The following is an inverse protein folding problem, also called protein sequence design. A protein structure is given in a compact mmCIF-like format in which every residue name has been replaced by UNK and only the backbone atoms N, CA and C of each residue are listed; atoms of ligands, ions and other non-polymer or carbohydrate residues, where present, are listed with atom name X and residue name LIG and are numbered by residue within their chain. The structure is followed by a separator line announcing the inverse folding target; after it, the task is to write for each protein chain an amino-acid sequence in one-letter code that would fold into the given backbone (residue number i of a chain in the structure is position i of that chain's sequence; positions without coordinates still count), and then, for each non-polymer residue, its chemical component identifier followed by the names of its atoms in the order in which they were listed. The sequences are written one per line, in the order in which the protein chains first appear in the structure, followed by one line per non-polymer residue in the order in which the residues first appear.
data_IF_468168453857
#
_entry.id   IF_468168453857
#
_cell.length_a   1.000
_cell.length_b   1.000
_cell.length_c   1.000
_cell.angle_alpha   90.00
_cell.angle_beta   90.00
_cell.angle_gamma   90.00
#
_symmetry.space_group_name_H-M   'P 1'
#
loop_
_entity.id
_entity.type
_entity.pdbx_description
1 polymer ?
#
# COMPACT_ATOMS: atom_id res chain seq x y z
N UNK A 1 -18.99 7.56 26.00
CA UNK A 1 -19.25 6.39 24.55
C UNK A 1 -18.57 7.30 23.37
N UNK A 2 -18.15 7.70 22.82
CA UNK A 2 -17.90 8.50 21.07
C UNK A 2 -18.48 7.41 20.34
N UNK A 3 -19.27 7.30 19.66
CA UNK A 3 -19.67 6.55 18.57
C UNK A 3 -18.60 6.52 17.55
N UNK A 4 -18.31 5.56 17.11
CA UNK A 4 -17.35 5.39 15.96
C UNK A 4 -18.21 6.21 14.68
N UNK A 5 -17.43 7.09 13.99
CA UNK A 5 -18.11 8.20 13.05
C UNK A 5 -18.30 6.63 11.56
N UNK A 6 -19.85 6.87 11.55
CA UNK A 6 -20.67 5.72 10.60
C UNK A 6 -18.98 6.14 9.41
N UNK A 7 -18.83 7.15 9.29
CA UNK A 7 -18.09 7.54 7.47
C UNK A 7 -16.60 6.59 7.64
N UNK A 8 -16.06 6.99 8.93
CA UNK A 8 -14.73 6.09 8.90
C UNK A 8 -14.76 4.77 9.24
N UNK A 9 -16.40 4.36 9.94
CA UNK A 9 -15.92 3.04 9.62
C UNK A 9 -15.98 2.17 8.54
N UNK A 10 -17.04 2.85 7.53
CA UNK A 10 -17.42 2.58 5.95
C UNK A 10 -15.80 2.49 5.47
N UNK A 11 -15.03 3.70 5.87
CA UNK A 11 -13.75 3.60 5.06
C UNK A 11 -12.53 2.79 5.51
N UNK A 12 -12.71 1.99 6.59
CA UNK A 12 -11.54 1.20 7.06
C UNK A 12 -12.78 0.09 6.77
N UNK A 13 -13.51 -0.23 6.16
CA UNK A 13 -14.35 -1.70 5.48
C UNK A 13 -14.15 -1.97 4.31
N UNK A 14 -13.94 -0.93 3.54
CA UNK A 14 -13.70 -0.57 2.17
C UNK A 14 -12.14 -0.88 2.15
N UNK A 15 -11.14 -0.30 3.43
CA UNK A 15 -9.80 -1.60 3.13
C UNK A 15 -9.85 -2.82 3.35
N UNK A 16 -10.55 -3.29 4.55
CA UNK A 16 -10.47 -4.62 4.62
C UNK A 16 -11.03 -5.47 3.33
N UNK A 17 -11.77 -4.69 2.37
CA UNK A 17 -12.14 -5.79 1.22
C UNK A 17 -11.46 -5.54 0.56
N UNK A 18 -10.70 -4.46 0.39
CA UNK A 18 -9.59 -4.11 -0.66
C UNK A 18 -8.33 -5.34 -0.80
N UNK A 19 -8.02 -5.46 0.91
CA UNK A 19 -7.25 -6.38 0.99
C UNK A 19 -7.80 -7.79 0.79
N UNK A 20 -8.84 -8.28 1.11
CA UNK A 20 -9.55 -9.40 0.71
C UNK A 20 -9.60 -9.91 -1.19
N UNK A 21 -9.68 -8.47 -1.70
CA UNK A 21 -10.01 -8.49 -3.02
C UNK A 21 -8.83 -8.99 -3.61
N UNK A 22 -7.83 -7.88 -3.10
CA UNK A 22 -6.37 -8.52 -3.76
C UNK A 22 -5.65 -10.10 -3.42
N UNK A 23 -6.08 -10.50 -2.30
CA UNK A 23 -5.42 -11.50 -1.61
C UNK A 23 -6.31 -12.94 -2.94
N UNK A 24 -7.69 -12.55 -2.91
CA UNK A 24 -8.34 -13.53 -3.84
C UNK A 24 -7.72 -13.54 -5.31
N UNK A 25 -7.51 -12.26 -5.41
CA UNK A 25 -7.21 -12.01 -6.96
C UNK A 25 -6.11 -13.03 -7.32
N UNK A 26 -4.81 -12.77 -6.56
CA UNK A 26 -3.66 -13.13 -6.99
C UNK A 26 -3.80 -14.82 -6.53
N UNK A 27 -4.34 -15.33 -5.63
CA UNK A 27 -4.64 -16.34 -5.66
C UNK A 27 -5.00 -17.40 -6.74
N UNK A 28 -5.64 -16.68 -7.33
CA UNK A 28 -6.12 -16.83 -8.83
C UNK A 28 -5.79 -16.84 -10.43
N UNK A 29 -4.21 -15.80 -9.61
CA UNK A 29 -3.23 -15.57 -10.61
C UNK A 29 -2.89 -14.28 -10.89
N UNK A 30 -3.73 -13.70 -11.52
CA UNK A 30 -3.32 -12.30 -11.23
C UNK A 30 -3.49 -11.30 -10.31
N UNK A 31 -2.45 -10.13 -10.60
CA UNK A 31 -3.01 -8.90 -9.74
C UNK A 31 -3.51 -7.92 -9.89
N UNK A 32 -4.40 -7.58 -9.65
CA UNK A 32 -5.28 -6.59 -9.37
C UNK A 32 -4.63 -5.15 -10.62
N UNK A 33 -3.57 -4.61 -10.54
CA UNK A 33 -2.89 -3.72 -11.04
C UNK A 33 -2.82 -4.49 -12.60
N UNK A 34 -2.65 -5.63 -12.98
CA UNK A 34 -2.37 -5.95 -14.17
C UNK A 34 -3.67 -5.75 -14.81
N UNK A 35 -4.56 -6.51 -13.90
CA UNK A 35 -5.87 -6.54 -14.83
C UNK A 35 -6.19 -4.78 -15.37
N UNK A 36 -6.04 -3.92 -14.74
CA UNK A 36 -6.02 -2.71 -14.60
C UNK A 36 -5.74 -2.05 -15.61
N UNK A 37 -4.13 -2.66 -15.74
CA UNK A 37 -2.93 -1.88 -16.48
C UNK A 37 -3.53 -2.28 -18.20
N UNK A 38 -3.91 -3.50 -18.24
CA UNK A 38 -3.96 -4.11 -19.58
C UNK A 38 -5.46 -3.90 -19.65
N UNK A 39 -5.96 -3.55 -18.72
CA UNK A 39 -7.70 -3.00 -19.60
C UNK A 39 -8.77 -4.46 -19.48
N UNK A 40 -8.08 -5.50 -18.78
CA UNK A 40 -9.13 -6.74 -18.71
C UNK A 40 -10.17 -6.46 -17.89
N UNK A 41 -11.21 -6.89 -18.27
CA UNK A 41 -12.79 -6.72 -17.45
C UNK A 41 -12.44 -8.14 -16.24
N UNK A 42 -12.77 -7.59 -15.47
CA UNK A 42 -13.25 -8.50 -14.01
C UNK A 42 -13.95 -8.50 -12.88
N UNK A 43 -14.83 -7.69 -13.83
CA UNK A 43 -16.25 -7.41 -13.20
C UNK A 43 -17.15 -8.61 -12.49
N UNK A 44 -17.05 -10.19 -13.22
CA UNK A 44 -17.55 -11.27 -12.58
C UNK A 44 -17.01 -12.06 -11.82
N UNK A 45 -15.66 -11.77 -11.44
CA UNK A 45 -14.51 -11.69 -10.53
C UNK A 45 -14.57 -11.28 -9.66
N UNK A 46 -14.97 -10.07 -9.37
CA UNK A 46 -15.69 -9.21 -8.84
C UNK A 46 -16.47 -9.34 -7.37
N UNK A 47 -17.39 -9.51 -8.48
CA UNK A 47 -18.82 -9.95 -7.81
C UNK A 47 -18.49 -11.72 -7.36
N UNK A 48 -18.27 -12.50 -7.88
CA UNK A 48 -17.85 -13.79 -7.08
C UNK A 48 -17.10 -13.42 -6.02
N UNK A 49 -15.45 -13.19 -5.58
CA UNK A 49 -15.22 -11.94 -4.56
C UNK A 49 -15.87 -11.91 -3.52
N UNK A 50 -16.71 -11.01 -3.75
CA UNK A 50 -17.22 -10.30 -2.95
C UNK A 50 -18.73 -11.28 -2.59
N UNK A 51 -19.21 -12.06 -3.00
CA UNK A 51 -19.91 -13.15 -2.51
C UNK A 51 -19.88 -13.93 -1.71
N UNK A 52 -18.32 -14.51 -1.91
CA UNK A 52 -17.39 -14.78 -0.32
C UNK A 52 -17.31 -13.96 0.63
N UNK A 53 -16.87 -12.72 0.52
CA UNK A 53 -16.35 -11.87 1.37
C UNK A 53 -17.71 -11.70 1.88
N UNK A 54 -19.01 -11.71 1.51
CA UNK A 54 -20.21 -11.34 1.86
C UNK A 54 -20.33 -13.03 3.10
N UNK A 55 -19.90 -14.49 2.80
CA UNK A 55 -20.65 -15.25 3.43
C UNK A 55 -19.43 -15.27 4.37
N UNK A 56 -18.23 -15.05 4.35
CA UNK A 56 -17.02 -14.79 5.25
C UNK A 56 -17.39 -13.91 6.33
N UNK A 57 -17.95 -12.11 6.13
CA UNK A 57 -18.27 -11.37 7.08
C UNK A 57 -19.24 -10.37 6.62
N UNK A 58 -20.59 -11.16 6.80
CA UNK A 58 -21.66 -10.34 6.16
C UNK A 58 -22.05 -9.06 6.81
N UNK A 59 -21.80 -8.94 8.35
CA UNK A 59 -21.86 -7.26 8.48
C UNK A 59 -20.81 -6.02 7.77
N UNK A 60 -19.71 -6.68 7.32
CA UNK A 60 -18.88 -5.52 6.57
C UNK A 60 -19.63 -5.37 5.25
N UNK A 61 -20.01 -6.86 4.83
CA UNK A 61 -20.29 -6.71 3.17
C UNK A 61 -21.73 -5.61 2.88
N UNK A 62 -21.99 -5.94 4.48
CA UNK A 62 -23.50 -4.93 4.46
C UNK A 62 -23.32 -3.69 4.22
N UNK A 63 -22.26 -3.45 5.41
CA UNK A 63 -21.99 -1.74 5.52
C UNK A 63 -21.52 -1.32 4.02
N UNK A 64 -20.73 -2.13 3.32
CA UNK A 64 -20.37 -1.64 1.87
C UNK A 64 -21.50 -1.65 1.39
N UNK A 65 -22.48 -2.44 1.01
CA UNK A 65 -23.70 -2.09 0.05
C UNK A 65 -24.50 -0.70 0.89
N UNK A 66 -24.54 -0.63 2.15
CA UNK A 66 -24.98 0.88 2.65
C UNK A 66 -24.52 1.96 1.55
N UNK A 67 -22.76 1.80 1.96
CA UNK A 67 -21.93 2.84 1.61
C UNK A 67 -22.13 3.16 -0.14
N UNK A 68 -21.74 2.38 -0.80
CA UNK A 68 -21.65 2.15 -2.12
C UNK A 68 -22.96 2.09 -3.48
N UNK A 69 -24.39 1.52 -2.20
CA UNK A 69 -25.56 1.16 -2.78
C UNK A 69 -25.02 -0.35 -3.71
N UNK A 70 -24.04 -0.77 -4.38
CA UNK A 70 -23.50 -1.87 -5.05
C UNK A 70 -22.24 -2.15 -5.39
N UNK A 71 -22.13 -3.65 -5.46
CA UNK A 71 -20.52 -3.66 -5.67
C UNK A 71 -20.09 -3.22 -7.12
N UNK A 72 -21.33 -3.16 -7.88
CA UNK A 72 -20.96 -2.52 -9.54
C UNK A 72 -20.13 -1.40 -9.50
N UNK A 73 -21.05 -0.35 -8.63
CA UNK A 73 -20.74 1.16 -8.25
C UNK A 73 -18.49 0.72 -7.79
N UNK A 74 -18.25 0.23 -7.08
CA UNK A 74 -17.05 -0.45 -6.69
C UNK A 74 -15.98 -0.62 -7.79
N UNK A 75 -16.59 -1.19 -9.11
CA UNK A 75 -16.52 -2.01 -10.16
C UNK A 75 -15.38 -0.68 -10.75
N UNK A 76 -16.48 0.66 -11.52
CA UNK A 76 -16.23 1.53 -12.33
C UNK A 76 -14.80 2.56 -11.34
N UNK A 77 -14.52 2.51 -10.54
CA UNK A 77 -13.29 3.29 -10.04
C UNK A 77 -11.93 2.04 -9.95
N UNK A 78 -12.41 1.17 -9.54
CA UNK A 78 -11.29 0.18 -9.59
C UNK A 78 -10.65 0.03 -11.07
N UNK A 79 -11.43 0.29 -11.69
CA UNK A 79 -11.18 0.14 -13.41
C UNK A 79 -10.25 1.05 -13.86
N UNK A 80 -10.90 2.12 -13.18
CA UNK A 80 -10.32 4.03 -13.64
C UNK A 80 -9.30 4.01 -12.64
N UNK A 81 -7.99 3.18 -11.78
CA UNK A 81 -6.85 2.92 -11.35
C UNK A 81 -7.29 3.11 -9.63
N UNK A 82 -8.66 2.95 -9.13
CA UNK A 82 -8.68 3.49 -7.30
C UNK A 82 -7.77 1.80 -6.95
N UNK A 83 -6.97 2.14 -6.34
CA UNK A 83 -6.02 0.75 -5.45
C UNK A 83 -5.12 0.45 -6.29
N UNK A 84 -4.69 1.10 -7.51
CA UNK A 84 -3.59 0.91 -8.69
C UNK A 84 -2.56 2.03 -8.64
N UNK A 85 -3.16 3.28 -9.26
CA UNK A 85 -2.32 4.17 -9.00
C UNK A 85 -2.98 5.31 -8.22
N UNK A 86 -1.66 6.16 -7.12
CA UNK A 86 -1.38 7.06 -6.18
C UNK A 86 -2.88 8.07 -6.25
N UNK A 87 -2.28 8.10 -7.85
CA UNK A 87 -3.01 9.66 -8.28
C UNK A 87 -4.37 9.87 -8.75
N UNK A 88 -5.26 8.04 -8.48
CA UNK A 88 -6.14 7.60 -8.80
C UNK A 88 -7.26 7.51 -7.51
N UNK A 89 -6.12 6.82 -6.69
CA UNK A 89 -6.71 6.02 -5.33
C UNK A 89 -7.18 7.37 -4.39
N UNK A 90 -8.45 7.45 -4.21
CA UNK A 90 -9.13 8.71 -3.35
C UNK A 90 -9.43 7.99 -1.90
N UNK A 91 -9.94 6.45 -1.63
CA UNK A 91 -10.66 6.34 -1.23
C UNK A 91 -10.12 5.47 -0.10
N UNK A 92 -8.53 5.24 0.08
CA UNK A 92 -7.08 5.03 1.04
C UNK A 92 -6.51 5.66 0.98
N UNK A 93 -5.99 5.57 2.30
CA UNK A 93 -4.45 6.00 2.26
C UNK A 93 -3.28 5.68 1.97
N UNK A 94 -3.44 4.47 1.40
CA UNK A 94 -2.58 3.67 0.86
C UNK A 94 -2.19 2.52 0.03
N UNK A 95 -1.61 2.22 -1.06
CA UNK A 95 -1.70 1.32 -1.60
C UNK A 95 -0.59 0.59 -0.94
N UNK A 96 -1.06 -0.82 -1.01
CA UNK A 96 0.28 -2.17 -0.70
C UNK A 96 0.28 -3.10 -1.84
N UNK A 97 2.19 -3.04 -1.66
CA UNK A 97 2.26 -4.28 -2.47
C UNK A 97 3.24 -4.84 -1.55
N UNK A 98 3.01 -6.01 -1.57
CA UNK A 98 3.33 -7.46 -0.92
C UNK A 98 4.39 -8.24 -2.03
N UNK A 99 5.79 -8.72 -1.34
CA UNK A 99 6.38 -9.53 -2.60
C UNK A 99 5.87 -10.77 -2.78
N UNK A 100 6.26 -11.46 -3.42
CA UNK A 100 5.98 -13.22 -3.63
C UNK A 100 6.66 -13.82 -2.65
N UNK A 101 5.52 -14.91 -1.77
CA UNK A 101 5.77 -16.21 -1.05
C UNK A 101 5.39 -15.63 0.19
N UNK A 102 5.34 -16.28 1.34
CA UNK A 102 4.41 -16.35 2.71
C UNK A 102 5.38 -15.84 3.10
N UNK A 103 5.02 -14.71 3.89
CA UNK A 103 5.66 -13.48 5.07
C UNK A 103 5.57 -14.58 6.65
N UNK A 104 6.69 -14.70 6.95
CA UNK A 104 7.01 -14.91 7.97
C UNK A 104 6.74 -13.74 8.68
N UNK A 105 5.55 -13.93 9.39
CA UNK A 105 4.86 -12.40 10.28
C UNK A 105 5.34 -11.18 9.51
N UNK A 106 4.44 -10.12 9.61
CA UNK A 106 4.08 -9.04 9.18
C UNK A 106 4.99 -8.14 8.73
N UNK A 107 4.80 -6.90 7.89
CA UNK A 107 5.85 -5.59 7.75
C UNK A 107 6.03 -4.93 9.07
N UNK A 108 4.95 -5.44 10.55
CA UNK A 108 5.19 -4.57 11.67
C UNK A 108 5.81 -5.29 12.73
N UNK A 109 7.41 -6.36 11.83
CA UNK A 109 7.82 -6.40 13.14
C UNK A 109 9.06 -5.43 13.40
N UNK A 110 9.58 -5.51 14.66
CA UNK A 110 10.42 -4.98 15.23
C UNK A 110 11.91 -4.75 14.67
N UNK A 111 12.04 -5.65 13.76
CA UNK A 111 13.73 -6.18 13.02
C UNK A 111 13.10 -5.35 11.71
N UNK A 112 12.19 -5.23 11.46
CA UNK A 112 11.90 -4.56 9.80
C UNK A 112 12.00 -3.31 9.84
N UNK A 113 12.46 -2.66 9.00
CA UNK A 113 12.92 -1.22 8.72
C UNK A 113 11.94 -1.04 7.41
N UNK A 114 12.27 0.17 6.86
CA UNK A 114 11.72 0.62 5.37
C UNK A 114 12.73 2.16 5.03
N UNK A 115 13.02 2.24 3.43
CA UNK A 115 13.23 2.80 2.75
C UNK A 115 12.69 4.03 3.09
N UNK A 116 12.64 5.54 2.77
CA UNK A 116 11.71 6.67 2.74
C UNK A 116 11.73 7.21 1.51
N UNK A 117 11.20 7.06 0.25
CA UNK A 117 11.39 8.23 -1.38
C UNK A 117 10.12 9.00 -0.86
N UNK A 118 10.60 10.32 -1.11
CA UNK A 118 9.54 11.32 -1.42
C UNK A 118 9.14 11.71 -2.74
N UNK A 119 8.03 11.83 -3.83
CA UNK A 119 8.61 12.34 -5.39
C UNK A 119 7.64 13.55 -4.93
N UNK A 120 7.05 14.39 -6.14
CA UNK A 120 6.24 14.91 -6.50
C UNK A 120 5.06 14.23 -6.95
N UNK A 121 4.27 14.89 -6.63
CA UNK A 121 2.42 13.96 -6.79
C UNK A 121 2.23 14.05 -8.52
N UNK A 122 3.17 14.41 -9.31
CA UNK A 122 2.81 14.17 -10.77
C UNK A 122 3.33 13.28 -10.74
N UNK A 123 4.49 12.44 -10.17
CA UNK A 123 5.00 11.46 -10.38
C UNK A 123 5.28 10.26 -9.45
N UNK A 124 4.13 9.98 -9.31
CA UNK A 124 3.80 9.20 -8.04
C UNK A 124 3.34 8.00 -8.75
N UNK A 125 2.44 8.17 -9.83
CA UNK A 125 2.52 7.09 -10.69
C UNK A 125 3.67 5.81 -11.05
N UNK A 126 3.87 6.71 -11.41
CA UNK A 126 5.59 6.02 -12.55
C UNK A 126 6.59 5.75 -11.63
N UNK A 127 6.63 6.77 -10.59
CA UNK A 127 7.56 6.03 -9.40
C UNK A 127 6.79 4.59 -8.75
N UNK A 128 5.39 4.60 -8.17
CA UNK A 128 4.91 3.80 -7.48
C UNK A 128 5.01 2.55 -8.73
N UNK A 129 4.59 2.42 -10.16
CA UNK A 129 4.67 1.29 -10.86
C UNK A 129 5.98 0.87 -11.02
N UNK A 130 7.09 1.66 -10.68
CA UNK A 130 8.51 0.90 -10.90
C UNK A 130 8.32 0.28 -9.55
N UNK A 131 8.53 0.50 -8.10
CA UNK A 131 8.43 -0.03 -7.09
C UNK A 131 7.76 -1.13 -6.61
N UNK A 132 6.51 -1.12 -7.16
CA UNK A 132 5.39 -2.07 -7.11
C UNK A 132 5.86 -3.49 -8.52
N UNK A 133 6.44 -3.23 -8.94
CA UNK A 133 6.70 -4.25 -10.48
C UNK A 133 7.92 -4.73 -9.78
N UNK A 134 8.88 -3.87 -9.24
CA UNK A 134 10.23 -4.40 -8.36
C UNK A 134 10.00 -5.42 -7.33
N UNK A 135 9.05 -5.29 -6.34
CA UNK A 135 8.42 -5.36 -5.43
C UNK A 135 7.58 -7.19 -5.65
N UNK A 136 6.87 -6.99 -6.72
CA UNK A 136 6.49 -8.68 -6.91
C UNK A 136 7.35 -8.61 -7.76
N UNK A 137 8.04 -8.93 -8.35
CA UNK A 137 9.33 -9.67 -9.12
C UNK A 137 10.18 -10.10 -7.59
N UNK A 138 10.02 -9.62 -6.41
CA UNK A 138 11.04 -10.11 -5.38
C UNK A 138 12.75 -9.48 -5.11
N UNK A 139 12.58 -8.56 -6.33
CA UNK A 139 14.09 -7.76 -6.61
C UNK A 139 14.25 -6.67 -5.43
N UNK A 140 12.93 -6.02 -4.70
CA UNK A 140 13.16 -5.21 -3.62
C UNK A 140 12.91 -6.22 -2.51
N UNK A 141 12.22 -5.05 -1.28
CA UNK A 141 12.18 -6.14 0.07
C UNK A 141 11.22 -6.81 0.04
N UNK A 142 10.46 -7.11 1.30
CA UNK A 142 9.29 -7.77 1.74
C UNK A 142 7.67 -7.44 1.09
N UNK A 143 8.09 -5.68 0.93
CA UNK A 143 6.53 -4.96 0.95
C UNK A 143 6.92 -3.78 0.59
N UNK A 144 6.14 -2.84 0.01
CA UNK A 144 6.31 -1.62 -0.60
C UNK A 144 4.80 -1.22 0.34
N UNK A 145 4.61 0.16 0.32
CA UNK A 145 3.46 1.37 0.34
C UNK A 145 3.64 2.33 -0.18
N UNK A 146 2.61 2.91 -0.87
CA UNK A 146 2.75 4.31 -1.10
C UNK A 146 1.42 4.95 -0.64
N UNK A 147 1.43 6.15 -0.45
CA UNK A 147 0.75 7.23 -0.09
C UNK A 147 -0.66 7.66 -1.25
N UNK A 148 -1.58 7.65 -1.36
CA UNK A 148 -2.19 7.89 -2.27
C UNK A 148 -3.24 9.85 -2.24
N UNK A 149 -3.68 10.58 -2.90
CA UNK A 149 -4.67 11.16 -3.27
C UNK A 149 -5.69 11.85 -2.54
N UNK A 150 -5.98 10.52 -1.22
CA UNK A 150 -7.01 11.04 -0.47
C UNK A 150 -5.95 11.75 0.87
N UNK A 151 -6.46 12.69 0.70
CA UNK A 151 -6.09 14.55 1.55
C UNK A 151 -5.82 13.33 3.10
N UNK A 152 -4.79 13.20 3.68
CA UNK A 152 -4.49 12.74 5.10
C UNK A 152 -4.40 14.01 5.79
N UNK A 153 -4.76 14.76 6.84
CA UNK A 153 -5.15 15.97 7.65
C UNK A 153 -3.34 15.70 8.83
N UNK A 154 -2.66 14.59 8.76
CA UNK A 154 -1.59 14.82 9.47
C UNK A 154 -0.78 14.40 8.97
N UNK A 155 -0.73 14.56 7.08
CA UNK A 155 0.31 14.80 6.40
C UNK A 155 1.23 16.07 6.92
N UNK A 156 2.70 16.32 6.92
CA UNK A 156 3.42 17.69 6.32
C UNK A 156 3.95 17.81 5.96
N UNK A 157 3.52 16.44 4.36
CA UNK A 157 4.47 17.30 3.05
C UNK A 157 3.34 16.80 2.04
N UNK A 158 3.86 18.00 1.10
CA UNK A 158 2.57 17.70 -0.07
C UNK A 158 3.13 16.77 -1.35
N UNK A 159 4.31 16.18 -0.86
CA UNK A 159 4.80 15.32 -1.16
C UNK A 159 4.47 13.58 -1.73
N UNK A 160 3.89 12.83 -2.54
CA UNK A 160 3.95 11.28 -2.22
C UNK A 160 4.92 10.48 -1.55
N UNK A 161 4.69 10.03 -0.58
CA UNK A 161 5.69 8.99 -0.21
C UNK A 161 5.53 7.65 -0.36
N UNK A 162 7.10 6.87 -0.71
CA UNK A 162 7.02 5.29 -0.93
C UNK A 162 7.93 5.08 0.16
N UNK A 163 7.07 3.98 0.76
CA UNK A 163 7.80 2.68 1.93
C UNK A 163 8.06 1.81 0.82
N UNK A 164 9.68 1.32 1.11
CA UNK A 164 10.30 -0.12 0.88
C UNK A 164 10.96 -1.01 1.81
N UNK A 165 9.97 -1.57 2.67
CA UNK A 165 10.59 -2.63 3.73
C UNK A 165 11.29 -3.57 3.37
N UNK A 166 12.34 -3.66 4.43
CA UNK A 166 12.93 -4.94 4.56
C UNK A 166 12.59 -5.70 6.18
N UNK A 167 13.01 -7.03 5.90
CA UNK A 167 12.82 -8.17 6.85
C UNK A 167 13.51 -7.83 8.24
N UNK A 168 14.86 -7.03 7.96
CA UNK A 168 15.75 -7.23 9.01
C UNK A 168 16.59 -5.82 9.03
N UNK A 169 16.42 -5.09 9.14
CA UNK A 169 17.07 -3.72 9.59
C UNK A 169 18.62 -4.16 10.07
N UNK A 170 18.90 -5.49 10.76
CA UNK A 170 20.43 -5.18 11.05
C UNK A 170 21.31 -5.94 9.74
N UNK A 171 20.31 -6.58 8.94
CA UNK A 171 21.05 -7.05 7.68
C UNK A 171 21.71 -5.84 6.56
N UNK A 172 22.41 -5.45 7.07
CA UNK A 172 22.84 -4.22 6.42
C UNK A 172 22.74 -4.83 4.68
N UNK A 173 23.81 -5.94 4.49
CA UNK A 173 23.70 -6.47 3.20
C UNK A 173 22.40 -6.60 1.95
N UNK A 174 21.46 -6.83 2.81
CA UNK A 174 20.15 -7.12 2.15
C UNK A 174 19.37 -5.54 2.04
N UNK A 175 19.78 -4.57 3.51
CA UNK A 175 18.98 -3.30 3.41
C UNK A 175 19.88 -2.16 2.14
N UNK A 176 20.95 -2.69 1.62
CA UNK A 176 22.08 -1.78 1.09
C UNK A 176 21.60 -2.60 -0.72
N UNK A 177 21.38 -3.82 -0.49
CA UNK A 177 21.03 -4.34 -1.80
C UNK A 177 19.52 -3.68 -2.23
N UNK A 178 18.78 -3.47 -1.10
CA UNK A 178 17.26 -3.11 -1.63
C UNK A 178 17.63 -1.58 -2.32
N UNK A 179 18.23 -0.93 -1.45
CA UNK A 179 19.07 0.38 -1.71
C UNK A 179 19.37 0.47 -3.48
N UNK A 180 20.59 0.05 -3.36
CA UNK A 180 20.95 -0.31 -4.78
C UNK A 180 20.05 -0.22 -5.79
N UNK A 181 19.56 -1.17 -5.65
CA UNK A 181 18.06 -1.42 -6.51
C UNK A 181 16.96 -0.23 -6.83
N UNK A 182 16.83 0.57 -5.69
CA UNK A 182 15.78 1.83 -6.03
C UNK A 182 16.67 2.77 -6.43
N UNK A 183 17.94 2.71 -6.97
CA UNK A 183 19.19 4.07 -7.42
C UNK A 183 19.04 3.29 -9.12
N UNK A 184 18.98 2.07 -9.07
CA UNK A 184 18.77 1.48 -10.38
C UNK A 184 17.54 1.76 -10.93
N UNK A 185 16.63 1.92 -10.75
CA UNK A 185 15.28 2.54 -10.63
C UNK A 185 14.98 4.12 -10.66
N UNK A 186 15.90 4.59 -10.86
CA UNK A 186 16.50 6.12 -10.54
C UNK A 186 15.85 7.12 -9.66
N UNK A 187 15.87 6.22 -8.62
CA UNK A 187 15.95 6.82 -7.38
C UNK A 187 17.26 7.52 -6.80
N UNK A 188 17.47 8.53 -7.44
CA UNK A 188 19.09 8.52 -6.81
C UNK A 188 19.27 9.70 -5.65
N UNK A 189 18.40 10.47 -5.61
CA UNK A 189 18.02 11.63 -4.28
C UNK A 189 18.92 10.99 -2.74
N UNK A 190 18.87 11.47 -2.07
CA UNK A 190 19.19 10.85 -0.95
C UNK A 190 17.83 10.45 -0.17
N UNK A 191 18.05 9.41 0.22
CA UNK A 191 16.93 8.71 1.09
C UNK A 191 17.36 8.39 2.42
N UNK A 192 16.05 8.30 3.39
CA UNK A 192 16.30 8.11 4.80
C UNK A 192 15.92 6.33 4.77
N UNK A 193 16.46 5.79 5.84
CA UNK A 193 15.79 4.33 6.23
C UNK A 193 15.87 4.32 7.52
N UNK A 194 14.00 4.40 8.14
CA UNK A 194 13.97 4.44 9.66
C UNK A 194 13.49 2.86 9.84
N UNK A 195 13.49 2.34 11.30
CA UNK A 195 13.33 0.79 11.96
C UNK A 195 11.97 1.20 12.28
N UNK A 196 11.39 0.06 11.96
CA UNK A 196 9.97 0.03 12.49
C UNK A 196 10.14 0.23 14.49
N UNK A 197 10.94 -0.21 14.99
CA UNK A 197 10.86 0.22 16.43
C UNK A 197 10.86 1.60 16.63
N UNK A 198 11.18 2.63 15.91
CA UNK A 198 11.07 4.06 16.21
C UNK A 198 9.98 4.38 15.82
N UNK A 199 9.21 3.05 14.77
CA UNK A 199 7.78 3.77 14.82
C UNK A 199 6.69 3.81 15.85
N UNK A 200 7.02 2.59 16.53
CA UNK A 200 6.26 1.94 17.72
C UNK A 200 6.71 2.87 18.87
N UNK A 201 7.57 3.14 19.19
CA UNK A 201 8.06 4.32 20.04
C UNK A 201 7.85 5.40 20.02
N UNK A 202 6.52 6.05 18.83
CA UNK A 202 6.52 6.95 18.48
C UNK A 202 7.07 8.28 18.23
N UNK A 203 8.81 8.03 18.11
CA UNK A 203 9.77 8.76 17.57
C UNK A 203 9.24 9.28 16.12
N UNK A 204 8.68 10.58 16.30
CA UNK A 204 8.71 11.08 14.43
C UNK A 204 9.78 12.13 14.07
N UNK A 205 9.85 12.50 13.55
CA UNK A 205 10.99 13.46 13.45
C UNK A 205 10.40 14.95 13.50
N UNK A 206 10.84 15.27 14.58
CA UNK A 206 10.78 16.54 15.46
C UNK A 206 11.41 17.94 14.68
N UNK A 207 11.80 18.91 15.24
CA UNK A 207 12.82 19.89 14.59
C UNK A 207 13.79 20.02 15.33
N UNK A 208 14.84 19.04 14.95
CA UNK A 208 16.11 18.95 15.48
C UNK A 208 16.39 17.58 16.02
N UNK A 209 15.32 16.34 15.45
CA UNK A 209 15.72 15.60 15.84
C UNK A 209 15.22 14.56 14.61
N UNK A 210 16.77 14.08 13.85
CA UNK A 210 16.65 13.10 12.69
C UNK A 210 16.53 11.45 12.90
N UNK A 211 15.33 11.09 12.80
CA UNK A 211 14.97 9.39 12.77
C UNK A 211 15.51 8.76 12.09
N UNK A 212 16.15 8.42 11.68
CA UNK A 212 17.07 7.95 10.40
C UNK A 212 18.26 7.20 10.58
N UNK A 213 18.49 5.70 10.40
CA UNK A 213 19.00 4.95 10.90
C UNK A 213 19.96 4.99 9.52
N UNK A 214 20.28 4.60 8.41
CA UNK A 214 21.01 4.66 7.40
C UNK A 214 20.03 5.61 6.63
N UNK A 215 21.49 6.70 6.45
CA UNK A 215 21.08 8.21 5.07
C UNK A 215 21.68 7.81 4.13
N UNK A 216 21.59 7.88 2.86
CA UNK A 216 22.33 7.54 1.88
C UNK A 216 22.29 8.03 0.50
#
# INVERSE_FOLDING_TARGET
MSGIDPEALADAVYGIFEIYLNRELRRRGPYLFELVEQGIDFKEKLREIFSRFREDYPELADALLKRFGSIDAIYAPLREGEGVSPSKTTRTYWIVQDAPGPHERGVDDERAGKWLIFVPAGEADEAWRKVRNETVEGRLGISAKVSTARPDPDSRDERTVIYVYTKDWADEADVMRVRERLRKLGFKERIGYKRNIETFRGEYSEEGRKVTYYSA
#
